data_IF_457112532819
#
_entry.id   IF_457112532819
#
_cell.length_a   1.000
_cell.length_b   1.000
_cell.length_c   1.000
_cell.angle_alpha   90.00
_cell.angle_beta   90.00
_cell.angle_gamma   90.00
#
_symmetry.space_group_name_H-M   'P 1'
#
loop_
_entity.id
_entity.type
_entity.pdbx_description
1 polymer ?
#
# COMPACT_ATOMS: atom_id res chain seq x y z
N UNK A 1 5.25 20.23 -22.44
CA UNK A 1 5.52 18.95 -22.09
C UNK A 1 4.23 18.32 -21.02
N UNK A 2 3.15 17.09 -21.72
CA UNK A 2 2.46 16.77 -20.54
C UNK A 2 3.05 16.67 -19.35
N UNK A 3 2.24 17.10 -18.17
CA UNK A 3 2.71 16.58 -16.69
C UNK A 3 2.59 14.81 -16.76
N UNK A 4 2.05 14.41 -17.54
CA UNK A 4 2.18 13.19 -17.54
C UNK A 4 3.29 11.93 -17.83
N UNK A 5 3.47 12.59 -19.27
CA UNK A 5 4.84 12.19 -19.81
C UNK A 5 6.39 12.74 -18.60
N UNK A 6 6.44 13.43 -18.14
CA UNK A 6 7.62 13.67 -17.10
C UNK A 6 7.40 12.73 -16.08
N UNK A 7 6.17 12.06 -15.67
CA UNK A 7 6.05 10.87 -14.97
C UNK A 7 6.67 10.29 -15.48
N UNK A 8 6.49 9.54 -17.16
CA UNK A 8 7.15 8.31 -17.50
C UNK A 8 8.47 8.61 -18.05
N UNK A 9 9.13 9.94 -18.29
CA UNK A 9 10.76 10.20 -17.95
C UNK A 9 11.17 10.39 -16.98
N UNK A 10 10.76 10.99 -15.87
CA UNK A 10 11.27 10.38 -14.24
C UNK A 10 11.07 8.73 -13.79
N UNK A 11 10.47 7.82 -14.39
CA UNK A 11 10.36 6.44 -14.33
C UNK A 11 11.28 6.34 -15.02
N UNK A 12 11.72 6.23 -16.23
CA UNK A 12 12.79 5.66 -17.19
C UNK A 12 13.65 5.92 -16.41
N UNK A 13 14.06 7.10 -16.32
CA UNK A 13 15.57 7.69 -15.94
C UNK A 13 15.77 6.64 -14.22
N UNK A 14 15.10 6.93 -13.31
CA UNK A 14 14.61 5.90 -12.40
C UNK A 14 15.25 4.57 -12.44
N UNK A 15 14.58 3.85 -13.58
CA UNK A 15 14.30 2.32 -13.78
C UNK A 15 15.89 2.03 -14.66
N UNK A 16 16.70 3.28 -15.60
CA UNK A 16 17.67 3.10 -15.74
C UNK A 16 19.32 2.98 -15.17
N UNK A 17 19.01 4.15 -13.63
CA UNK A 17 19.90 4.96 -13.30
C UNK A 17 21.09 3.92 -12.74
N UNK A 18 21.43 1.94 -12.97
CA UNK A 18 22.14 1.43 -13.17
C UNK A 18 23.46 2.28 -11.76
N UNK A 19 22.43 2.03 -10.55
CA UNK A 19 23.57 2.15 -8.89
C UNK A 19 23.82 3.64 -9.06
N UNK A 20 22.90 4.66 -9.06
CA UNK A 20 23.47 5.99 -8.94
C UNK A 20 22.03 6.60 -8.52
N UNK A 21 21.26 5.90 -7.31
CA UNK A 21 19.86 6.45 -7.17
C UNK A 21 19.77 8.02 -6.28
N UNK A 22 21.06 8.09 -5.52
CA UNK A 22 21.22 9.15 -5.13
C UNK A 22 21.44 10.19 -6.16
N UNK A 23 21.66 10.22 -7.02
CA UNK A 23 22.00 11.54 -8.06
C UNK A 23 20.79 11.65 -8.56
N UNK A 24 19.38 10.89 -8.08
CA UNK A 24 18.06 11.40 -9.00
C UNK A 24 17.00 11.32 -8.01
N UNK A 25 17.33 12.03 -6.64
CA UNK A 25 16.33 11.85 -5.73
C UNK A 25 14.64 12.94 -5.76
N UNK A 26 15.62 14.15 -6.55
CA UNK A 26 14.58 14.74 -6.69
C UNK A 26 13.29 14.43 -7.81
N UNK A 27 13.34 13.29 -8.62
CA UNK A 27 12.94 12.43 -9.53
C UNK A 27 11.93 11.61 -8.71
N UNK A 28 12.43 10.81 -8.07
CA UNK A 28 11.02 10.18 -7.38
C UNK A 28 10.56 11.19 -6.34
N UNK A 29 11.29 11.95 -5.72
CA UNK A 29 10.11 12.98 -4.81
C UNK A 29 8.92 13.82 -5.66
N UNK A 30 9.14 13.99 -7.01
CA UNK A 30 8.44 14.33 -8.24
C UNK A 30 7.00 13.06 -8.25
N UNK A 31 7.74 11.77 -8.23
CA UNK A 31 6.83 10.98 -8.32
C UNK A 31 5.87 10.67 -6.96
N UNK A 32 6.54 10.64 -6.02
CA UNK A 32 5.67 10.91 -4.72
C UNK A 32 4.42 12.14 -5.00
N UNK A 33 5.03 13.05 -5.16
CA UNK A 33 4.21 14.14 -5.33
C UNK A 33 3.15 14.23 -6.30
N UNK A 34 3.03 13.09 -7.40
CA UNK A 34 2.33 13.32 -8.13
C UNK A 34 0.84 12.32 -7.88
N UNK A 35 0.72 11.47 -6.25
CA UNK A 35 0.01 11.32 -5.23
C UNK A 35 -1.15 12.59 -5.48
N UNK A 36 -0.51 13.86 -5.70
CA UNK A 36 -1.71 15.09 -4.99
C UNK A 36 -1.94 15.57 -6.35
N UNK A 37 -2.23 14.99 -7.14
CA UNK A 37 -2.29 15.82 -8.75
C UNK A 37 -3.56 15.04 -9.15
N UNK A 38 -3.96 14.77 -10.33
CA UNK A 38 -5.03 14.37 -11.06
C UNK A 38 -4.92 12.39 -11.06
N UNK A 39 -5.95 12.05 -11.51
CA UNK A 39 -6.83 11.16 -11.41
C UNK A 39 -5.38 10.24 -12.37
N UNK A 40 -5.11 10.53 -13.40
CA UNK A 40 -3.90 9.99 -14.32
C UNK A 40 -2.54 10.24 -13.61
N UNK A 41 -1.97 10.89 -12.82
CA UNK A 41 -1.18 11.05 -12.49
C UNK A 41 -0.95 10.06 -10.75
N UNK A 42 -2.32 10.24 -10.03
CA UNK A 42 -2.08 9.26 -9.13
C UNK A 42 -2.37 7.56 -9.09
N UNK A 43 -3.71 7.84 -10.98
CA UNK A 43 -2.92 6.06 -10.88
C UNK A 43 -1.82 5.72 -11.24
N UNK A 44 -0.57 6.65 -11.66
CA UNK A 44 0.79 6.43 -11.95
C UNK A 44 1.54 6.45 -10.87
N UNK A 45 1.29 7.50 -9.67
CA UNK A 45 2.50 7.52 -8.35
C UNK A 45 1.64 6.15 -7.79
N UNK A 46 0.69 5.47 -7.45
CA UNK A 46 0.36 3.98 -6.87
C UNK A 46 0.94 3.17 -7.40
N UNK A 47 1.06 2.86 -8.88
CA UNK A 47 2.47 1.96 -9.42
C UNK A 47 3.89 2.16 -9.15
N UNK A 48 4.32 3.67 -8.77
CA UNK A 48 5.81 3.94 -9.48
C UNK A 48 6.59 4.03 -7.84
N UNK A 49 5.90 4.83 -7.59
CA UNK A 49 6.06 4.92 -5.78
C UNK A 49 6.95 3.25 -5.40
N UNK A 50 6.19 2.36 -5.09
CA UNK A 50 6.36 1.10 -4.70
C UNK A 50 7.79 0.45 -5.25
N UNK A 51 7.95 0.99 -6.27
CA UNK A 51 9.41 0.38 -7.73
C UNK A 51 10.46 0.79 -6.97
N UNK A 52 10.81 1.84 -6.51
CA UNK A 52 11.47 2.58 -6.49
C UNK A 52 12.19 2.66 -4.54
N UNK A 53 11.48 2.25 -4.09
CA UNK A 53 11.61 2.16 -2.61
C UNK A 53 13.25 1.74 -1.89
N UNK A 54 13.74 0.66 -2.72
CA UNK A 54 15.01 -0.46 -2.73
C UNK A 54 16.23 0.94 -2.82
N UNK A 55 15.93 1.35 -3.83
CA UNK A 55 17.10 2.43 -4.15
C UNK A 55 16.65 3.70 -3.74
N UNK A 56 16.02 4.08 -2.90
CA UNK A 56 15.80 5.24 -2.25
C UNK A 56 15.40 5.09 -0.19
N UNK A 57 16.25 4.43 0.57
CA UNK A 57 15.93 4.08 1.72
C UNK A 57 15.77 4.92 2.88
N UNK A 58 16.34 6.25 2.77
CA UNK A 58 15.69 7.84 3.53
C UNK A 58 14.69 8.13 2.92
N UNK A 59 14.20 7.46 1.54
CA UNK A 59 12.72 7.94 1.46
C UNK A 59 11.28 7.26 1.26
N UNK A 60 12.04 6.02 2.05
CA UNK A 60 10.58 4.83 2.68
C UNK A 60 9.47 5.34 2.83
N UNK A 61 9.79 6.26 4.38
CA UNK A 61 8.85 6.64 5.24
C UNK A 61 7.73 7.81 3.73
N UNK A 62 8.45 8.62 3.53
CA UNK A 62 7.60 9.70 2.55
C UNK A 62 6.89 9.49 1.43
N UNK A 63 7.62 8.23 0.96
CA UNK A 63 6.90 6.86 -0.39
C UNK A 63 6.39 6.14 0.63
N UNK A 64 5.92 6.02 1.52
CA UNK A 64 4.79 4.83 2.18
C UNK A 64 3.27 6.82 2.53
N UNK A 65 3.99 7.67 3.05
CA UNK A 65 2.99 8.73 3.70
C UNK A 65 2.04 9.00 2.12
N UNK A 66 3.30 9.18 1.05
CA UNK A 66 2.52 9.27 -0.55
C UNK A 66 1.88 8.34 -0.52
N UNK A 67 1.89 7.41 -0.86
CA UNK A 67 1.00 5.85 -1.00
C UNK A 67 -0.26 5.90 0.34
N UNK A 68 -0.25 6.45 1.07
CA UNK A 68 -1.08 6.42 1.96
C UNK A 68 -2.30 7.52 1.53
N UNK A 69 -1.92 8.81 1.23
CA UNK A 69 -2.61 9.51 0.81
C UNK A 69 -3.26 8.99 -0.29
N UNK A 70 -3.05 8.38 -1.50
CA UNK A 70 -3.49 7.35 -2.62
C UNK A 70 -4.79 6.58 -1.97
N UNK A 71 -5.01 6.01 -0.53
CA UNK A 71 -5.55 5.37 -0.33
C UNK A 71 -6.82 5.72 0.02
N UNK A 72 -6.63 7.09 0.72
CA UNK A 72 -7.62 7.56 1.50
C UNK A 72 -8.23 8.61 0.37
N UNK A 73 -7.90 8.70 -0.77
CA UNK A 73 -8.72 9.36 -2.11
C UNK A 73 -10.20 9.26 -2.54
N UNK A 74 -10.77 9.94 -2.20
CA UNK A 74 -12.39 10.08 -2.98
C UNK A 74 -12.85 9.01 -3.83
N UNK A 75 -12.15 8.74 -4.93
CA UNK A 75 -12.29 7.55 -5.66
C UNK A 75 -11.75 5.87 -5.84
N UNK A 76 -12.93 5.45 -5.39
CA UNK A 76 -12.40 4.18 -5.00
C UNK A 76 -11.66 3.11 -6.06
N UNK A 77 -11.86 3.65 -7.28
CA UNK A 77 -10.80 3.17 -8.20
C UNK A 77 -8.93 3.19 -8.05
N UNK A 78 -8.88 4.63 -7.29
CA UNK A 78 -7.32 4.81 -6.72
C UNK A 78 -7.36 4.17 -5.49
N UNK A 79 -7.75 4.05 -4.48
CA UNK A 79 -7.77 3.48 -3.66
C UNK A 79 -7.88 2.10 -3.38
N UNK A 80 -8.22 1.40 -4.26
CA UNK A 80 -7.84 0.07 -5.06
C UNK A 80 -6.89 -0.08 -5.52
N UNK A 81 -6.22 0.44 -6.50
CA UNK A 81 -4.61 0.53 -6.98
C UNK A 81 -3.72 0.74 -5.59
N UNK A 82 -3.96 1.83 -5.02
CA UNK A 82 -3.25 1.76 -4.15
C UNK A 82 -2.97 0.88 -3.27
N UNK A 83 -4.37 0.27 -2.42
CA UNK A 83 -4.12 -0.79 -1.53
C UNK A 83 -3.37 -1.85 -2.41
N UNK A 84 -3.31 -2.12 -3.39
CA UNK A 84 -2.93 -3.50 -4.32
C UNK A 84 -0.96 -3.36 -4.43
N UNK A 85 -0.47 -2.63 -3.97
CA UNK A 85 0.64 -1.70 -4.02
C UNK A 85 1.36 -2.12 -2.45
N UNK A 86 0.07 -1.83 -1.46
CA UNK A 86 1.01 -2.15 -0.14
C UNK A 86 2.15 -3.13 0.43
N UNK A 87 1.53 -4.41 -0.40
CA UNK A 87 2.41 -5.21 0.03
C UNK A 87 3.92 -5.13 -0.46
N UNK A 88 4.29 -4.15 -1.56
CA UNK A 88 5.81 -3.85 -1.85
C UNK A 88 6.28 -3.00 -0.93
N UNK A 89 5.79 -2.70 -0.11
CA UNK A 89 6.57 -1.84 1.26
C UNK A 89 6.63 -2.96 2.18
N UNK A 90 6.21 -3.63 2.64
CA UNK A 90 6.36 -4.72 3.45
C UNK A 90 7.27 -6.23 2.72
N UNK A 91 7.38 -6.17 1.80
CA UNK A 91 8.79 -7.03 1.29
C UNK A 91 9.59 -6.22 0.98
N UNK A 92 9.75 -4.82 0.94
CA UNK A 92 11.21 -3.94 1.21
C UNK A 92 11.65 -3.44 2.69
N UNK A 93 10.45 -3.48 3.29
CA UNK A 93 10.54 -3.26 4.26
C UNK A 93 10.11 -3.87 5.80
N UNK A 94 10.14 -4.98 6.61
CA UNK A 94 9.04 -5.21 7.64
C UNK A 94 9.18 -4.86 8.30
N UNK A 95 9.46 -3.36 8.98
CA UNK A 95 9.08 -2.20 9.95
C UNK A 95 7.76 -1.65 9.50
N UNK A 96 7.12 -2.19 7.77
CA UNK A 96 5.92 -1.30 7.61
C UNK A 96 4.53 -1.90 8.08
N UNK A 97 4.82 -3.46 8.28
CA UNK A 97 3.98 -4.92 8.36
C UNK A 97 2.67 -4.30 9.17
N UNK A 98 3.53 -4.10 10.46
CA UNK A 98 2.34 -3.95 11.39
C UNK A 98 1.27 -2.74 11.35
N UNK A 99 2.03 -1.36 10.75
CA UNK A 99 1.10 -0.22 10.26
C UNK A 99 -0.04 -0.48 8.81
N UNK A 100 0.59 -1.38 7.96
CA UNK A 100 0.09 -1.41 6.75
C UNK A 100 -1.33 -2.10 7.17
N UNK A 101 -0.77 -3.37 7.95
CA UNK A 101 -1.65 -4.28 8.75
C UNK A 101 -3.38 -3.69 9.14
N UNK A 102 -2.36 -2.79 10.25
CA UNK A 102 -3.84 -1.86 11.01
C UNK A 102 -5.01 -0.96 9.79
N UNK A 103 -4.09 -0.71 8.79
CA UNK A 103 -4.43 0.16 8.33
C UNK A 103 -5.74 -0.88 7.26
N UNK A 104 -5.04 -2.02 5.98
CA UNK A 104 -5.66 -2.63 5.65
C UNK A 104 -6.72 -3.46 6.61
N UNK A 105 -6.54 -4.06 7.80
CA UNK A 105 -8.01 -4.01 8.83
C UNK A 105 -8.97 -3.28 9.20
N UNK A 106 -8.50 -1.77 8.84
CA UNK A 106 -9.72 -0.35 8.77
C UNK A 106 -10.45 -0.91 7.46
N UNK A 107 -9.72 -1.30 6.19
CA UNK A 107 -10.45 -0.30 5.34
C UNK A 107 -11.23 -2.22 4.58
N UNK A 108 -11.34 -3.23 5.57
CA UNK A 108 -12.02 -4.71 5.79
C UNK A 108 -13.87 -3.95 5.73
N UNK A 109 -14.16 -2.66 6.29
CA UNK A 109 -15.24 -2.49 6.37
C UNK A 109 -15.57 -1.83 5.08
N UNK A 110 -14.87 -1.69 4.28
CA UNK A 110 -15.15 -0.84 2.88
C UNK A 110 -16.64 -1.35 2.94
N UNK A 111 -17.74 -1.00 2.03
CA UNK A 111 -18.94 -1.28 1.33
C UNK A 111 -18.61 -1.87 0.11
N UNK A 112 -17.65 -1.33 -0.91
CA UNK A 112 -16.96 -1.55 -2.50
C UNK A 112 -16.50 -3.29 -2.39
N UNK A 113 -17.34 -4.28 -2.76
CA UNK A 113 -16.81 -5.75 -3.05
C UNK A 113 -15.32 -5.57 -3.51
N UNK A 114 -15.08 -4.90 -4.87
CA UNK A 114 -14.03 -4.81 -5.50
C UNK A 114 -12.75 -4.25 -4.65
N UNK A 115 -12.92 -3.61 -3.51
CA UNK A 115 -12.05 -2.82 -2.66
C UNK A 115 -12.16 -4.00 -1.68
N UNK A 116 -12.83 -4.73 -1.24
CA UNK A 116 -12.62 -5.58 -0.03
C UNK A 116 -11.96 -6.17 -0.59
N UNK A 117 -11.93 -7.10 -1.89
CA UNK A 117 -11.15 -8.33 -2.10
C UNK A 117 -10.03 -7.95 -2.34
N UNK A 118 -9.35 -6.90 -3.09
CA UNK A 118 -8.42 -5.91 -3.15
C UNK A 118 -7.35 -6.13 -1.39
N UNK A 119 -8.29 -5.84 -0.58
CA UNK A 119 -7.42 -5.19 0.77
C UNK A 119 -7.56 -6.93 1.48
N UNK A 120 -8.18 -7.57 1.00
CA UNK A 120 -8.37 -9.37 1.66
C UNK A 120 -6.96 -9.61 1.05
N UNK A 121 -6.54 -9.73 0.05
CA UNK A 121 -5.72 -10.13 -0.99
C UNK A 121 -4.39 -9.57 -0.63
N UNK A 122 -4.32 -8.19 -0.08
CA UNK A 122 -3.15 -7.39 0.39
C UNK A 122 -3.05 -7.65 1.78
N UNK A 123 -3.64 -8.09 2.41
CA UNK A 123 -3.72 -8.93 3.69
C UNK A 123 -3.09 -10.47 3.80
N UNK A 124 -3.49 -11.15 2.90
CA UNK A 124 -3.02 -12.52 2.47
C UNK A 124 -1.87 -13.01 2.10
N UNK A 125 -1.33 -11.20 1.18
CA UNK A 125 -0.26 -11.45 0.64
C UNK A 125 1.14 -10.62 2.17
N UNK A 126 0.42 -10.30 2.86
CA UNK A 126 1.54 -9.38 4.13
C UNK A 126 1.14 -10.87 5.56
N UNK A 127 0.43 -11.30 5.22
CA UNK A 127 0.21 -13.05 6.49
C UNK A 127 1.44 -13.74 5.75
N UNK A 128 1.46 -14.02 4.35
CA UNK A 128 2.94 -14.64 4.24
C UNK A 128 3.74 -14.15 4.16
N UNK A 129 4.23 -13.02 4.34
CA UNK A 129 5.33 -12.48 4.29
C UNK A 129 5.94 -12.88 6.02
N UNK A 130 4.65 -12.02 7.02
CA UNK A 130 5.56 -12.14 8.40
C UNK A 130 3.75 -12.67 9.08
N UNK A 131 3.69 -13.22 9.58
CA UNK A 131 2.62 -13.71 10.16
C UNK A 131 1.85 -13.08 11.34
N UNK A 132 3.40 -12.72 12.37
CA UNK A 132 3.01 -12.20 14.01
C UNK A 132 2.99 -11.05 13.66
N UNK A 133 3.88 -10.31 12.67
CA UNK A 133 3.65 -8.89 12.91
C UNK A 133 2.32 -8.29 12.35
N UNK A 134 1.95 -9.08 11.24
CA UNK A 134 0.75 -9.19 10.30
C UNK A 134 -0.86 -8.97 11.50
N UNK A 135 -0.49 -10.38 12.11
CA UNK A 135 -1.62 -10.07 13.68
C UNK A 135 -1.47 -9.60 14.23
N UNK A 136 -0.44 -8.88 14.81
CA UNK A 136 -0.14 -7.79 15.99
C UNK A 136 -0.58 -6.58 15.09
N UNK A 137 -0.61 -6.32 14.13
CA UNK A 137 -1.54 -5.27 13.18
C UNK A 137 -2.84 -5.48 13.23
N UNK A 138 -3.35 -6.12 13.25
CA UNK A 138 -4.78 -6.77 13.20
C UNK A 138 -5.50 -6.45 15.01
N UNK A 139 -4.53 -6.72 15.85
CA UNK A 139 -5.01 -6.51 16.82
C UNK A 139 -4.67 -5.37 17.39
N UNK A 140 -4.03 -4.34 16.97
CA UNK A 140 -3.61 -3.27 17.10
C UNK A 140 -5.27 -2.31 16.88
N UNK A 141 -5.24 -2.85 15.94
CA UNK A 141 -7.09 -2.04 15.38
C UNK A 141 -7.75 -2.55 16.28
N UNK A 142 -7.66 -3.22 17.41
CA UNK A 142 -8.80 -3.73 18.30
C UNK A 142 -8.68 -2.61 19.52
N UNK A 143 -7.62 -2.08 19.67
CA UNK A 143 -7.35 -1.15 20.44
C UNK A 143 -7.69 0.47 20.44
N UNK A 144 -8.00 0.67 19.34
CA UNK A 144 -8.38 1.82 18.19
C UNK A 144 -10.06 2.56 18.48
N UNK A 145 -10.64 1.22 18.44
CA UNK A 145 -12.15 0.72 17.83
C UNK A 145 -12.98 0.64 18.44
N UNK A 146 -13.18 0.63 20.15
CA UNK A 146 -13.69 -0.05 21.21
C UNK A 146 -14.95 0.37 21.17
N UNK A 147 -15.64 1.19 20.33
CA UNK A 147 -17.27 1.36 20.83
C UNK A 147 -17.79 1.44 19.02
N UNK A 148 -17.65 0.64 17.70
CA UNK A 148 -18.33 0.64 16.40
C UNK A 148 -18.27 -0.57 16.09
N UNK A 149 -19.21 -1.18 15.10
CA UNK A 149 -19.42 -2.50 14.61
C UNK A 149 -18.58 -3.93 15.15
N UNK A 150 -19.47 -4.86 14.72
CA UNK A 150 -18.68 -6.24 15.42
C UNK A 150 -17.13 -6.41 14.66
N UNK A 151 -16.16 -6.01 14.87
CA UNK A 151 -15.04 -6.38 14.17
C UNK A 151 -14.40 -7.82 14.36
N UNK A 152 -15.77 -8.38 15.37
CA UNK A 152 -15.15 -10.17 15.44
C UNK A 152 -16.07 -10.58 14.39
N UNK A 153 -17.05 -10.00 13.46
CA UNK A 153 -17.81 -10.40 12.32
C UNK A 153 -16.75 -9.87 11.21
N UNK A 154 -16.44 -9.06 11.06
CA UNK A 154 -15.58 -8.58 9.78
C UNK A 154 -14.06 -9.81 9.79
N UNK A 155 -13.48 -10.03 10.86
CA UNK A 155 -12.54 -10.94 10.66
C UNK A 155 -12.85 -12.36 10.72
N UNK A 156 -14.09 -12.51 11.57
CA UNK A 156 -14.33 -13.60 11.29
C UNK A 156 -14.57 -14.36 9.82
N UNK A 157 -15.49 -13.28 9.27
CA UNK A 157 -15.71 -13.35 7.72
C UNK A 157 -14.57 -13.49 6.82
N UNK A 158 -13.74 -12.91 6.88
CA UNK A 158 -12.16 -12.62 6.29
C UNK A 158 -11.69 -13.94 6.97
N UNK A 159 -11.69 -14.39 7.90
CA UNK A 159 -10.78 -15.90 8.17
C UNK A 159 -11.18 -16.87 7.77
N UNK A 160 -13.15 -16.91 7.97
CA UNK A 160 -13.80 -17.93 7.02
C UNK A 160 -13.99 -18.37 6.04
N UNK A 161 -13.48 -17.01 4.72
CA UNK A 161 -13.52 -17.00 3.35
C UNK A 161 -12.25 -17.26 2.64
N UNK A 162 -11.41 -16.93 3.73
CA UNK A 162 -9.87 -17.14 3.24
C UNK A 162 -9.14 -18.87 4.37
N UNK A 163 -9.58 -19.24 4.79
CA UNK A 163 -9.35 -20.52 5.40
C UNK A 163 -8.42 -21.60 4.80
N UNK A 164 -8.67 -21.72 3.22
CA UNK A 164 -8.05 -22.55 2.60
C UNK A 164 -6.59 -22.30 2.16
N UNK A 165 -6.39 -20.77 1.82
CA UNK A 165 -5.71 -19.92 1.50
C UNK A 165 -4.09 -19.37 2.68
N UNK A 166 -4.86 -19.91 3.55
CA UNK A 166 -3.96 -19.94 5.07
C UNK A 166 -3.66 -21.00 5.44
N UNK A 167 -3.45 -22.00 4.89
CA UNK A 167 -3.09 -23.34 5.26
C UNK A 167 -1.42 -23.27 4.84
N UNK A 168 -0.65 -23.04 6.07
CA UNK A 168 0.75 -23.71 6.01
C UNK A 168 0.97 -24.61 5.33
N UNK A 169 1.96 -24.61 4.63
CA UNK A 169 3.06 -25.35 4.20
C UNK A 169 4.03 -25.87 5.24
#
# INVERSE_FOLDING_TARGET
MDKVDKLYQNYDILADSKNKPSEHEELYLEIIQAAKGDTVKKMLACQFIPRFLKDFPNLTETALDGQLDLIEDDDVAIRKHAVKYLPSFCKESKKFITKISDILTQMLQSEDSGELATVQTALITILNIDMKATLEGIFLFKSHQLKKMPFENVLYSFFAQNSNSLVLN
#
